data_IF_440740364317
#
_entry.id   IF_440740364317
#
_cell.length_a   1.000
_cell.length_b   1.000
_cell.length_c   1.000
_cell.angle_alpha   90.00
_cell.angle_beta   90.00
_cell.angle_gamma   90.00
#
_symmetry.space_group_name_H-M   'P 1'
#
loop_
_entity.id
_entity.type
_entity.pdbx_description
1 polymer ?
#
# COMPACT_ATOMS: atom_id res chain seq x y z
N UNK A 1 6.40 -5.77 -18.29
CA UNK A 1 7.64 -6.14 -17.84
C UNK A 1 9.06 -6.60 -18.72
N UNK A 2 8.33 -7.64 -19.41
CA UNK A 2 9.81 -8.12 -20.86
C UNK A 2 10.24 -7.19 -21.30
N UNK A 3 9.79 -5.57 -21.04
CA UNK A 3 10.81 -5.02 -22.08
C UNK A 3 12.03 -4.08 -21.20
N UNK A 4 11.77 -4.91 -19.65
CA UNK A 4 12.48 -3.93 -19.00
C UNK A 4 13.54 -5.20 -17.83
N UNK A 5 12.67 -6.10 -17.80
CA UNK A 5 13.31 -7.35 -17.02
C UNK A 5 13.26 -8.51 -18.14
N UNK A 6 14.95 -9.20 -18.44
CA UNK A 6 15.07 -10.56 -18.99
C UNK A 6 13.87 -11.58 -18.59
N UNK A 7 12.91 -12.14 -19.38
CA UNK A 7 12.37 -13.17 -19.30
C UNK A 7 13.05 -14.65 -17.55
N UNK A 8 14.30 -14.62 -18.23
CA UNK A 8 14.97 -15.35 -17.15
C UNK A 8 14.87 -15.22 -15.50
N UNK A 9 14.73 -13.78 -15.84
CA UNK A 9 15.19 -13.51 -14.21
C UNK A 9 14.04 -13.41 -13.18
N UNK A 10 13.92 -13.79 -11.59
CA UNK A 10 12.90 -13.96 -11.36
C UNK A 10 12.77 -12.69 -9.87
N UNK A 11 11.94 -12.08 -10.15
CA UNK A 11 11.92 -10.78 -9.07
C UNK A 11 11.35 -10.58 -7.75
N UNK A 12 11.66 -9.44 -6.96
CA UNK A 12 10.52 -9.71 -5.86
C UNK A 12 9.79 -8.32 -6.31
N UNK A 13 8.67 -8.35 -5.95
CA UNK A 13 7.63 -7.30 -5.69
C UNK A 13 6.86 -6.94 -4.48
N UNK A 14 6.74 -5.39 -4.73
CA UNK A 14 6.44 -5.07 -3.71
C UNK A 14 4.94 -4.07 -4.05
N UNK A 15 4.38 -3.69 -3.25
CA UNK A 15 3.06 -3.49 -3.75
C UNK A 15 2.21 -2.38 -2.78
N UNK A 16 2.34 -1.11 -2.96
CA UNK A 16 1.82 -0.35 -2.16
C UNK A 16 0.16 -0.01 -2.30
N UNK A 17 -0.87 0.05 -1.47
CA UNK A 17 -1.89 0.09 -1.49
C UNK A 17 -2.70 -0.51 -2.28
N UNK A 18 -3.33 0.44 -3.60
CA UNK A 18 -3.94 -0.06 -4.96
C UNK A 18 -2.47 -0.92 -5.37
N UNK A 19 -1.33 -0.14 -5.53
CA UNK A 19 -0.50 -1.34 -6.03
C UNK A 19 -0.41 -2.40 -5.59
N UNK A 20 -0.41 -3.30 -4.09
CA UNK A 20 -0.84 -4.38 -3.73
C UNK A 20 -2.19 -5.08 -4.59
N UNK A 21 -2.72 -4.42 -4.84
CA UNK A 21 -3.52 -5.05 -5.46
C UNK A 21 -3.51 -5.54 -6.72
N UNK A 22 -3.17 -4.26 -7.50
CA UNK A 22 -2.03 -4.99 -9.02
C UNK A 22 -0.96 -5.89 -8.61
N UNK A 23 -0.34 -5.77 -7.49
CA UNK A 23 0.55 -6.39 -7.90
C UNK A 23 0.50 -8.12 -7.15
N UNK A 24 -0.70 -8.42 -6.68
CA UNK A 24 -1.20 -9.86 -5.88
C UNK A 24 -1.71 -10.12 -7.31
N UNK A 25 -2.50 -9.58 -8.50
CA UNK A 25 -2.61 -10.04 -9.82
C UNK A 25 -1.59 -10.39 -10.61
N UNK A 26 -1.00 -8.97 -10.59
CA UNK A 26 0.77 -9.35 -11.32
C UNK A 26 1.12 -10.65 -11.02
N UNK A 27 1.59 -10.62 -9.53
CA UNK A 27 2.10 -12.08 -8.90
C UNK A 27 1.33 -13.13 -9.34
N UNK A 28 0.41 -13.15 -9.43
CA UNK A 28 -0.78 -14.47 -9.96
C UNK A 28 -0.03 -15.07 -11.32
N UNK A 29 -0.28 -13.84 -12.01
CA UNK A 29 0.06 -13.81 -13.49
C UNK A 29 1.57 -14.70 -14.21
N UNK A 30 2.20 -13.91 -13.40
CA UNK A 30 3.99 -13.93 -13.51
C UNK A 30 4.58 -15.57 -12.79
N UNK A 31 3.34 -15.97 -11.63
CA UNK A 31 3.62 -17.51 -11.46
C UNK A 31 5.33 -17.28 -10.38
N UNK A 32 5.53 -18.50 -10.86
CA UNK A 32 7.45 -18.76 -10.33
C UNK A 32 8.65 -17.69 -10.59
N UNK A 33 7.90 -16.60 -11.51
CA UNK A 33 9.11 -15.22 -11.86
C UNK A 33 9.18 -14.85 -10.86
N UNK A 34 8.16 -14.46 -9.80
CA UNK A 34 7.87 -13.88 -8.52
C UNK A 34 8.44 -14.83 -7.51
N UNK A 35 9.39 -14.15 -7.12
CA UNK A 35 10.18 -15.01 -5.54
C UNK A 35 9.53 -14.69 -5.16
N UNK A 36 9.10 -13.64 -4.93
CA UNK A 36 8.37 -12.91 -3.07
C UNK A 36 7.33 -11.83 -3.55
N UNK A 37 6.35 -11.77 -2.76
CA UNK A 37 5.68 -10.18 -2.93
C UNK A 37 5.29 -10.11 -1.48
N UNK A 38 5.62 -8.53 -1.43
CA UNK A 38 5.09 -7.77 -0.31
C UNK A 38 4.11 -6.79 -0.39
N UNK A 39 3.25 -7.40 -0.12
CA UNK A 39 1.94 -6.63 0.22
C UNK A 39 2.01 -5.35 1.44
N UNK A 40 2.03 -3.92 0.98
CA UNK A 40 2.53 -2.62 1.96
C UNK A 40 1.33 -1.82 1.73
N UNK A 41 0.75 -1.86 2.94
CA UNK A 41 -0.61 -1.16 3.20
C UNK A 41 -2.01 -1.62 2.58
N UNK A 42 -2.04 -2.82 1.96
CA UNK A 42 -3.22 -3.01 0.50
C UNK A 42 -4.22 -2.92 1.40
N UNK A 43 -5.30 -2.77 0.33
CA UNK A 43 -6.82 -2.94 0.40
C UNK A 43 -7.02 -3.96 -0.54
N UNK A 44 -8.80 -4.68 -0.53
CA UNK A 44 -8.89 -5.92 -1.60
C UNK A 44 -9.19 -6.94 -0.87
N UNK A 45 -8.46 -6.64 0.49
CA UNK A 45 -8.96 -8.05 1.32
C UNK A 45 -10.65 -8.35 1.82
N UNK A 46 -11.57 -7.23 0.93
CA UNK A 46 -12.71 -7.70 1.94
C UNK A 46 -12.64 -7.27 2.87
N UNK A 47 -11.96 -7.03 4.19
CA UNK A 47 -12.03 -6.58 5.35
C UNK A 47 -12.94 -5.11 5.29
N UNK A 48 -13.65 -5.02 6.51
CA UNK A 48 -13.95 -3.85 6.95
C UNK A 48 -12.89 -2.46 6.97
N UNK A 49 -13.36 -1.61 6.34
CA UNK A 49 -12.63 -0.08 5.97
C UNK A 49 -12.95 1.14 7.07
N UNK A 50 -12.69 1.60 7.68
CA UNK A 50 -12.93 2.92 8.72
C UNK A 50 -13.40 4.46 7.57
N UNK A 51 -14.30 5.00 7.63
CA UNK A 51 -14.44 5.92 7.04
C UNK A 51 -13.52 6.66 6.87
N UNK A 52 -12.84 7.65 5.90
CA UNK A 52 -12.18 8.85 5.86
C UNK A 52 -12.52 10.18 5.64
N UNK A 53 -12.84 11.06 6.23
CA UNK A 53 -12.87 12.44 5.80
C UNK A 53 -12.77 13.01 4.91
N UNK A 54 -12.12 12.62 3.53
CA UNK A 54 -11.57 13.20 2.48
C UNK A 54 -12.38 14.31 1.64
N UNK A 55 -11.47 15.50 1.64
CA UNK A 55 -12.15 16.78 0.83
C UNK A 55 -11.57 16.41 -0.51
N UNK A 56 -12.94 17.52 -1.84
CA UNK A 56 -12.39 18.14 -3.01
C UNK A 56 -11.48 19.43 -2.81
N UNK A 57 -10.60 18.84 -3.66
CA UNK A 57 -10.01 20.94 -3.93
C UNK A 57 -11.17 21.82 -4.88
N UNK A 58 -11.89 22.71 -3.95
CA UNK A 58 -13.21 23.22 -4.80
C UNK A 58 -12.88 23.84 -6.24
N UNK A 59 -13.32 23.58 -7.16
CA UNK A 59 -13.46 24.54 -8.50
C UNK A 59 -12.82 26.02 -8.46
N UNK A 60 -12.09 26.35 -8.79
CA UNK A 60 -11.26 27.53 -8.61
C UNK A 60 -10.65 28.26 -7.57
N UNK A 61 -10.72 27.28 -6.80
CA UNK A 61 -9.85 27.39 -5.53
C UNK A 61 -8.23 28.13 -5.40
N UNK A 62 -8.23 28.82 -4.73
CA UNK A 62 -7.23 29.51 -4.37
C UNK A 62 -5.91 28.49 -4.31
N UNK A 63 -4.65 28.83 -4.34
CA UNK A 63 -3.52 27.87 -4.35
C UNK A 63 -3.57 27.18 -2.35
N UNK A 64 -3.27 28.37 -1.63
CA UNK A 64 -3.95 28.51 -0.11
C UNK A 64 -4.76 27.34 -0.03
N UNK A 65 -6.02 27.46 -0.54
CA UNK A 65 -7.24 26.53 -0.20
C UNK A 65 -7.06 25.60 -0.71
N UNK A 66 -6.05 24.91 -2.07
CA UNK A 66 -6.22 24.12 -2.40
C UNK A 66 -4.95 22.52 -1.53
N UNK A 67 -3.86 23.80 -1.47
CA UNK A 67 -3.06 23.24 -0.27
C UNK A 67 -3.14 23.03 1.30
N UNK A 68 -3.86 23.26 1.95
CA UNK A 68 -5.04 23.15 2.62
C UNK A 68 -5.64 22.21 2.97
N UNK A 69 -6.68 22.05 1.49
CA UNK A 69 -7.13 20.66 1.26
C UNK A 69 -6.38 19.20 1.07
N UNK A 70 -5.22 19.79 0.72
CA UNK A 70 -4.29 18.25 0.51
C UNK A 70 -3.36 17.79 1.70
N UNK A 71 -3.66 19.01 2.61
CA UNK A 71 -2.88 18.64 3.96
C UNK A 71 -3.54 18.28 4.56
N UNK A 72 -5.26 18.63 4.84
CA UNK A 72 -6.71 17.41 5.79
C UNK A 72 -6.23 16.27 5.08
N UNK A 73 -6.13 16.01 3.72
CA UNK A 73 -6.59 14.28 2.92
C UNK A 73 -5.16 14.16 3.38
N UNK A 74 -3.95 14.35 3.43
CA UNK A 74 -3.02 13.35 3.68
C UNK A 74 -2.93 12.87 5.27
N UNK A 75 -3.28 14.17 6.47
CA UNK A 75 -3.47 13.79 7.72
C UNK A 75 -4.80 12.69 8.16
N UNK A 76 -5.97 12.71 6.81
CA UNK A 76 -7.23 11.70 7.42
C UNK A 76 -6.79 10.59 6.87
N UNK A 77 -5.69 10.14 5.55
CA UNK A 77 -5.29 8.84 4.99
C UNK A 77 -4.21 8.36 4.43
N UNK A 78 -3.09 9.18 5.52
CA UNK A 78 -2.23 8.94 4.62
C UNK A 78 -1.38 9.02 5.65
N UNK A 79 -1.02 9.71 6.44
CA UNK A 79 0.33 10.22 7.41
C UNK A 79 -0.45 10.57 8.70
N UNK A 80 0.15 9.59 9.73
CA UNK A 80 -0.53 9.77 11.29
C UNK A 80 0.02 11.15 12.26
N UNK A 81 1.40 11.01 11.56
CA UNK A 81 1.77 12.17 12.09
C UNK A 81 1.98 13.27 11.76
N UNK A 82 0.97 14.46 11.89
CA UNK A 82 0.84 15.83 11.22
C UNK A 82 1.87 16.50 11.27
N UNK A 83 2.99 16.12 12.01
CA UNK A 83 4.58 17.25 11.90
C UNK A 83 5.27 16.89 10.81
N UNK A 84 4.98 15.53 10.14
CA UNK A 84 5.57 14.66 9.34
C UNK A 84 4.99 15.18 7.68
N UNK A 85 3.71 15.89 7.67
CA UNK A 85 3.32 16.32 6.78
C UNK A 85 3.84 17.76 5.90
N UNK A 86 5.30 17.32 5.86
CA UNK A 86 5.80 18.59 4.71
C UNK A 86 5.83 19.13 3.47
N UNK A 87 6.38 19.53 3.41
CA UNK A 87 6.04 20.67 1.61
C UNK A 87 6.31 18.94 0.39
N UNK A 88 7.25 18.40 0.76
CA UNK A 88 7.39 17.23 -0.11
C UNK A 88 5.83 16.66 -0.20
N UNK A 89 5.33 16.22 1.09
CA UNK A 89 4.24 15.26 0.54
C UNK A 89 3.29 16.28 0.56
N UNK A 90 3.09 17.49 0.43
CA UNK A 90 2.15 18.02 0.02
C UNK A 90 1.69 18.08 -1.67
N UNK A 91 3.29 18.43 -1.78
CA UNK A 91 3.85 19.01 -3.70
C UNK A 91 3.24 17.18 -4.30
N UNK A 92 3.61 15.86 -3.71
CA UNK A 92 3.64 14.80 -4.04
C UNK A 92 2.01 14.69 -4.34
N UNK A 93 1.39 15.01 -3.06
CA UNK A 93 0.03 15.02 -3.32
C UNK A 93 -0.91 15.51 -4.20
N UNK A 94 0.08 16.75 -4.52
CA UNK A 94 -1.71 18.37 -4.95
C UNK A 94 -1.12 17.94 -6.62
N UNK A 95 0.25 17.15 -7.25
CA UNK A 95 0.43 16.52 -8.27
C UNK A 95 0.35 15.21 -8.60
N UNK A 96 -0.24 14.11 -7.80
CA UNK A 96 -0.62 13.36 -8.24
C UNK A 96 -2.47 12.78 -8.09
N UNK A 97 -3.01 13.83 -6.89
CA UNK A 97 -4.56 14.33 -7.13
C UNK A 97 -5.45 14.31 -8.38
N UNK A 98 -5.09 14.98 -9.29
CA UNK A 98 -5.76 15.67 -10.67
C UNK A 98 -5.49 14.67 -11.53
N UNK A 99 -4.33 13.70 -10.96
CA UNK A 99 -3.58 12.42 -12.13
C UNK A 99 -4.20 11.18 -12.13
N UNK A 100 -5.04 10.91 -11.18
CA UNK A 100 -5.64 10.21 -11.14
C UNK A 100 -6.78 9.42 -11.75
N UNK A 101 -6.49 8.29 -12.77
CA UNK A 101 -7.43 7.94 -14.03
C UNK A 101 -8.27 6.99 -13.35
N UNK A 102 -7.74 6.10 -12.16
CA UNK A 102 -8.22 4.95 -12.13
C UNK A 102 -9.18 4.98 -10.95
N UNK A 103 -10.51 4.60 -10.76
CA UNK A 103 -11.37 4.69 -9.66
C UNK A 103 -11.03 3.50 -8.91
N UNK A 104 -9.94 3.53 -8.17
CA UNK A 104 -9.37 2.19 -7.51
C UNK A 104 -10.00 2.23 -5.86
N UNK A 105 -11.04 3.09 -5.50
CA UNK A 105 -12.19 2.83 -4.71
C UNK A 105 -12.90 1.95 -5.13
N UNK A 106 -12.94 0.96 -5.99
CA UNK A 106 -14.15 0.57 -6.34
C UNK A 106 -13.68 -1.27 -6.20
N UNK A 107 -12.51 -1.12 -6.49
CA UNK A 107 -11.22 -2.61 -6.51
C UNK A 107 -10.85 -2.51 -4.72
N UNK A 108 -10.53 -1.82 -4.25
CA UNK A 108 -9.87 -1.37 -3.26
C UNK A 108 -10.89 -1.42 -2.16
N UNK A 109 -12.07 -2.09 -2.13
CA UNK A 109 -13.25 -1.97 -1.61
C UNK A 109 -14.08 -3.44 -1.35
N UNK A 110 -13.54 -4.05 -2.45
CA UNK A 110 -13.75 -5.40 -2.85
C UNK A 110 -13.04 -6.72 -1.92
N UNK A 111 -12.82 -7.79 -2.61
CA UNK A 111 -12.01 -9.22 -2.16
C UNK A 111 -11.32 -9.02 -3.47
N UNK A 112 -10.64 -8.06 -3.99
CA UNK A 112 -9.96 -7.86 -5.38
C UNK A 112 -8.42 -8.55 -5.03
N UNK A 113 -7.88 -8.07 -4.09
CA UNK A 113 -6.77 -8.78 -3.66
C UNK A 113 -6.73 -10.50 -3.40
N UNK A 114 -7.52 -10.76 -2.55
CA UNK A 114 -8.03 -12.02 -2.03
C UNK A 114 -8.44 -12.80 -3.09
N UNK A 115 -9.15 -12.61 -3.91
CA UNK A 115 -9.02 -13.48 -5.17
C UNK A 115 -8.12 -13.85 -5.75
N UNK A 116 -7.02 -13.28 -5.83
CA UNK A 116 -5.73 -13.55 -6.78
C UNK A 116 -4.53 -14.24 -5.95
N UNK A 117 -4.95 -13.96 -4.33
CA UNK A 117 -4.42 -15.14 -3.63
C UNK A 117 -4.07 -16.26 -3.85
N UNK A 118 -4.92 -16.92 -4.31
CA UNK A 118 -4.76 -18.39 -4.34
C UNK A 118 -4.09 -18.74 -5.36
N UNK A 119 -3.83 -17.78 -6.74
CA UNK A 119 -2.92 -18.27 -7.68
C UNK A 119 -1.75 -17.53 -7.46
N UNK A 120 -1.19 -16.95 -6.51
CA UNK A 120 -0.08 -16.58 -6.02
C UNK A 120 1.26 -17.71 -5.53
N UNK A 121 2.21 -17.76 -6.41
CA UNK A 121 3.01 -18.88 -6.21
C UNK A 121 4.14 -18.55 -5.02
N UNK A 122 4.24 -17.22 -5.73
CA UNK A 122 5.40 -16.41 -4.23
C UNK A 122 4.83 -16.44 -3.12
N UNK A 123 6.45 -16.15 -1.89
CA UNK A 123 6.00 -16.09 -1.07
C UNK A 123 5.75 -14.87 -0.85
N UNK A 124 4.46 -14.53 -0.11
CA UNK A 124 3.62 -13.39 0.58
C UNK A 124 4.55 -13.17 1.80
N UNK A 125 4.56 -11.67 2.14
CA UNK A 125 4.76 -10.90 2.88
C UNK A 125 4.10 -9.56 3.16
N UNK A 126 4.07 -8.77 4.19
CA UNK A 126 2.91 -7.68 4.73
C UNK A 126 3.29 -6.69 5.36
N UNK A 127 3.46 -5.57 4.96
CA UNK A 127 4.38 -4.51 6.10
C UNK A 127 2.74 -3.56 6.35
N UNK A 128 3.11 -3.09 7.39
CA UNK A 128 1.97 -1.78 7.55
C UNK A 128 1.82 -0.88 8.72
N UNK A 129 1.39 0.14 8.30
CA UNK A 129 1.46 0.86 9.36
C UNK A 129 0.55 0.98 10.96
N UNK A 130 0.96 1.03 12.47
CA UNK A 130 -0.16 0.51 13.49
C UNK A 130 -1.36 1.42 13.29
N UNK A 131 -1.25 2.83 12.46
CA UNK A 131 -2.42 3.52 12.18
C UNK A 131 -2.60 3.89 11.05
N UNK A 132 -2.60 2.87 10.33
CA UNK A 132 -3.03 3.05 8.84
C UNK A 132 -4.45 3.30 8.99
N UNK A 133 -5.14 4.32 8.63
CA UNK A 133 -6.18 4.79 8.22
C UNK A 133 -7.36 4.05 7.77
N UNK A 134 -6.64 3.13 6.39
CA UNK A 134 -7.28 1.82 5.83
C UNK A 134 -7.44 0.76 6.52
N UNK A 135 -6.68 0.74 7.58
CA UNK A 135 -7.17 -0.81 8.15
C UNK A 135 -7.01 -0.38 9.59
N UNK A 136 -6.66 0.42 10.22
CA UNK A 136 -6.61 0.76 12.20
C UNK A 136 -8.38 0.31 12.15
N UNK A 137 -8.67 0.05 13.14
CA UNK A 137 -8.15 -1.22 14.32
C UNK A 137 -7.51 -2.55 14.07
N UNK A 138 -8.00 -3.07 12.98
CA UNK A 138 -8.05 -4.44 12.30
C UNK A 138 -7.35 -4.94 11.60
N UNK A 139 -6.11 -4.63 12.12
CA UNK A 139 -4.55 -4.84 11.18
C UNK A 139 -4.28 -6.73 11.24
N UNK A 140 -5.10 -7.27 12.84
CA UNK A 140 -4.73 -8.88 12.87
C UNK A 140 -5.52 -9.01 12.25
N UNK A 141 -6.81 -8.75 11.66
CA UNK A 141 -7.59 -9.67 10.60
C UNK A 141 -6.89 -9.79 8.60
N UNK A 142 -6.29 -8.54 8.84
CA UNK A 142 -5.18 -8.27 7.05
C UNK A 142 -3.89 -9.85 7.63
N UNK A 143 -3.32 -9.43 8.88
CA UNK A 143 -2.51 -10.83 8.79
C UNK A 143 -2.81 -12.24 8.95
N UNK A 144 -4.13 -12.10 9.74
CA UNK A 144 -4.86 -13.67 9.58
C UNK A 144 -5.43 -14.00 8.24
N UNK A 145 -5.67 -12.72 7.57
CA UNK A 145 -6.01 -13.21 5.84
C UNK A 145 -4.64 -13.51 5.23
N UNK A 146 -3.65 -12.66 4.88
CA UNK A 146 -2.18 -13.36 4.55
C UNK A 146 -2.11 -14.55 4.61
N UNK A 147 -1.93 -15.07 6.25
CA UNK A 147 -1.41 -16.42 6.93
C UNK A 147 -2.48 -17.33 6.37
N UNK A 148 -4.01 -16.77 6.13
CA UNK A 148 -4.55 -17.88 5.29
C UNK A 148 -4.79 -18.53 4.34
N UNK A 149 -3.78 -18.24 3.51
CA UNK A 149 -3.34 -18.30 2.22
C UNK A 149 -1.78 -19.36 2.10
N UNK A 150 -1.16 -18.61 3.26
CA UNK A 150 0.28 -19.28 3.40
C UNK A 150 0.71 -18.91 5.23
N UNK A 151 0.81 -19.95 5.39
CA UNK A 151 0.91 -20.20 7.29
C UNK A 151 2.13 -18.90 7.61
N UNK A 152 3.34 -18.68 6.80
CA UNK A 152 4.48 -18.71 6.82
C UNK A 152 4.40 -17.07 6.62
N UNK A 153 3.38 -16.22 6.09
CA UNK A 153 3.58 -15.33 5.21
C UNK A 153 3.80 -14.24 6.95
N UNK A 154 5.55 -13.36 6.46
CA UNK A 154 5.38 -12.49 7.46
C UNK A 154 4.45 -11.47 7.11
N UNK A 155 4.16 -10.94 8.49
CA UNK A 155 3.39 -9.34 8.59
C UNK A 155 4.46 -8.82 9.87
N UNK A 156 4.27 -7.36 9.12
CA UNK A 156 5.49 -6.06 10.11
C UNK A 156 4.49 -5.04 10.41
N UNK A 157 4.09 -5.15 11.92
CA UNK A 157 3.69 -3.51 11.81
C UNK A 157 5.14 -2.62 12.48
N UNK A 158 4.83 -1.11 11.50
CA UNK A 158 5.70 0.37 12.43
C UNK A 158 4.77 0.47 12.97
N UNK A 159 5.44 0.76 14.00
CA UNK A 159 4.82 1.60 15.34
C UNK A 159 4.56 3.17 14.71
N UNK A 160 3.35 3.36 15.37
CA UNK A 160 2.76 5.07 14.88
C UNK A 160 2.77 5.35 13.61
N UNK A 161 3.12 4.45 12.33
CA UNK A 161 3.26 5.19 11.57
C UNK A 161 1.87 5.05 10.83
N UNK A 162 1.20 5.81 9.57
CA UNK A 162 -0.05 5.49 8.77
C UNK A 162 0.16 5.17 7.34
N UNK A 163 -0.57 5.15 6.75
CA UNK A 163 -1.52 4.79 5.76
C UNK A 163 -0.08 4.77 4.56
N UNK A 164 0.81 5.74 4.06
CA UNK A 164 2.16 6.00 3.37
C UNK A 164 3.12 5.64 4.16
N UNK A 165 3.33 4.30 5.02
CA UNK A 165 4.30 3.51 5.86
C UNK A 165 5.62 4.06 5.18
N UNK A 166 6.16 3.85 4.15
CA UNK A 166 7.33 4.06 3.58
C UNK A 166 8.06 5.58 3.40
N UNK A 167 7.10 6.67 3.48
CA UNK A 167 7.00 7.88 3.44
C UNK A 167 7.49 8.22 4.70
N UNK A 168 6.44 8.50 5.85
CA UNK A 168 6.33 8.67 7.14
C UNK A 168 7.07 7.82 8.25
N UNK A 169 7.87 6.28 7.95
CA UNK A 169 8.53 5.67 8.50
C UNK A 169 9.72 4.63 8.03
N UNK A 170 10.32 6.12 6.72
CA UNK A 170 11.08 5.46 6.02
C UNK A 170 12.65 4.53 6.19
N UNK A 171 12.82 4.90 7.58
CA UNK A 171 13.92 4.73 8.46
C UNK A 171 14.01 3.28 8.94
N UNK A 172 12.49 3.30 9.13
CA UNK A 172 12.15 1.37 9.80
C UNK A 172 11.82 0.76 8.76
N UNK A 173 11.01 1.20 8.11
CA UNK A 173 10.78 0.47 6.36
C UNK A 173 11.75 -0.17 5.43
N UNK A 174 13.00 0.97 5.52
CA UNK A 174 13.45 0.85 3.83
C UNK A 174 14.39 -0.35 4.67
N UNK A 175 14.96 -0.69 6.25
CA UNK A 175 15.80 -1.77 6.29
C UNK A 175 14.53 -3.06 6.48
N UNK A 176 13.35 -3.01 6.77
CA UNK A 176 12.85 -4.13 7.04
C UNK A 176 12.19 -4.73 5.56
N UNK A 177 12.13 -3.99 4.39
CA UNK A 177 11.64 -4.24 3.19
C UNK A 177 13.22 -4.89 2.91
N UNK A 178 14.43 -4.14 2.89
CA UNK A 178 15.72 -4.64 2.14
C UNK A 178 15.77 -6.20 3.03
N UNK A 179 15.67 -6.04 4.55
CA UNK A 179 15.89 -7.83 5.22
C UNK A 179 14.77 -8.67 4.22
N UNK A 180 13.35 -8.36 3.97
CA UNK A 180 12.55 -9.33 3.62
C UNK A 180 13.16 -9.60 1.94
N UNK A 181 13.46 -9.17 1.42
CA UNK A 181 14.07 -9.30 -0.11
C UNK A 181 15.13 -10.06 0.49
N UNK A 182 16.30 -10.03 1.19
CA UNK A 182 17.24 -10.87 1.62
C UNK A 182 17.04 -12.02 1.71
N UNK A 183 16.11 -12.19 2.72
CA UNK A 183 16.15 -13.25 3.29
C UNK A 183 15.40 -14.35 2.16
N UNK A 184 14.61 -13.70 1.44
CA UNK A 184 13.61 -14.61 -0.25
C UNK A 184 14.62 -14.90 -1.38
N UNK A 185 16.08 -14.35 -1.04
CA UNK A 185 16.84 -14.77 -2.36
C UNK A 185 17.23 -16.40 -2.17
#
# INVERSE_FOLDING_TARGET
LDVVLPRQERLHLAGFSFGGVLGGHVAAQLGERVRAFTVVGSNGLGLVRQPTDLKRVPPGAQAEEALATHRHNLAVLMIADPTKIDELAVYVQSENAPRGRVRSRRFSRADTLVRALPLVTARLDGIWGERDATAYPHLDERAATLRSFQPEARFEVIAGAGHWVQYEAAEEFNPLLAEIVRSRM
#
